data_IF_437957276920
#
_entry.id   IF_437957276920
#
_cell.length_a   1.000
_cell.length_b   1.000
_cell.length_c   1.000
_cell.angle_alpha   90.00
_cell.angle_beta   90.00
_cell.angle_gamma   90.00
#
_symmetry.space_group_name_H-M   'P 1'
#
loop_
_entity.id
_entity.type
_entity.pdbx_description
1 polymer ?
#
# COMPACT_ATOMS: atom_id res chain seq x y z
N UNK A 1 -2.53 11.67 9.17
CA UNK A 1 -2.92 10.09 9.57
C UNK A 1 -1.84 8.80 9.56
N UNK A 2 -1.80 8.23 10.55
CA UNK A 2 -1.20 6.65 10.25
C UNK A 2 -2.28 5.52 10.31
N UNK A 3 -2.19 4.39 9.44
CA UNK A 3 -3.08 3.23 10.40
C UNK A 3 -2.17 2.02 9.84
N UNK A 4 -2.20 0.82 10.32
CA UNK A 4 -1.66 -0.21 10.04
C UNK A 4 -3.01 -0.81 9.16
N UNK A 5 -2.31 -1.57 8.29
CA UNK A 5 -3.02 -2.56 7.39
C UNK A 5 -3.41 -3.99 8.19
N UNK A 6 -4.99 -4.19 7.88
CA UNK A 6 -5.15 -5.74 8.55
C UNK A 6 -4.35 -6.60 8.19
N UNK A 7 -4.20 -7.64 9.31
CA UNK A 7 -3.17 -8.73 9.73
C UNK A 7 -4.06 -9.83 9.76
N UNK A 8 -3.70 -10.93 9.34
CA UNK A 8 -4.34 -12.38 10.27
C UNK A 8 -2.62 -13.14 10.41
N UNK A 9 -3.05 -13.13 11.99
CA UNK A 9 -1.22 -13.98 12.21
C UNK A 9 0.13 -12.74 11.56
N UNK A 10 0.86 -14.38 11.12
CA UNK A 10 1.70 -13.49 10.28
C UNK A 10 1.88 -12.77 8.70
N UNK A 11 0.61 -12.73 8.48
CA UNK A 11 0.33 -12.38 6.92
C UNK A 11 -0.56 -10.87 7.32
N UNK A 12 -0.47 -9.69 5.99
CA UNK A 12 -1.11 -8.65 5.97
C UNK A 12 -2.00 -8.83 4.66
N UNK A 13 -3.70 -8.78 5.40
CA UNK A 13 -4.47 -8.97 4.47
C UNK A 13 -5.69 -8.19 4.95
N UNK A 14 -6.63 -7.51 4.41
CA UNK A 14 -7.06 -6.61 4.24
C UNK A 14 -7.32 -5.18 3.29
N UNK A 15 -8.55 -4.47 3.84
CA UNK A 15 -8.66 -3.42 3.09
C UNK A 15 -8.66 -2.13 4.21
N UNK A 16 -8.00 -0.83 3.38
CA UNK A 16 -8.02 0.34 4.27
C UNK A 16 -8.55 1.38 2.91
N UNK A 17 -9.67 1.71 3.74
CA UNK A 17 -10.17 3.23 2.59
C UNK A 17 -9.98 4.22 3.56
N UNK A 18 -9.63 4.89 2.80
CA UNK A 18 -9.05 6.71 3.19
C UNK A 18 -10.27 7.50 2.33
N UNK A 19 -11.13 8.40 2.77
CA UNK A 19 -11.69 9.59 2.58
C UNK A 19 -11.42 10.52 3.03
N UNK A 20 -11.12 11.80 1.68
CA UNK A 20 -10.49 13.16 1.76
C UNK A 20 -12.30 13.98 1.70
N UNK A 21 -12.85 14.53 2.25
CA UNK A 21 -14.35 14.93 1.98
C UNK A 21 -13.36 16.75 1.59
N UNK A 22 -14.25 17.36 -0.09
CA UNK A 22 -13.80 18.44 0.23
C UNK A 22 -14.69 19.43 0.30
N UNK A 23 -14.35 20.18 1.37
CA UNK A 23 -15.22 21.03 2.05
C UNK A 23 -14.23 22.48 2.34
N UNK A 24 -13.38 22.69 2.25
CA UNK A 24 -12.99 23.59 1.93
C UNK A 24 -12.55 24.45 0.28
N UNK A 25 -12.74 25.68 0.36
CA UNK A 25 -12.48 26.50 -0.83
C UNK A 25 -11.07 26.97 -1.79
N UNK A 26 -10.45 25.85 -1.26
CA UNK A 26 -9.12 25.44 -1.82
C UNK A 26 -8.34 24.28 -2.07
N UNK A 27 -7.59 24.34 -3.10
CA UNK A 27 -6.55 23.33 -3.92
C UNK A 27 -6.28 22.61 -2.40
N UNK A 28 -6.51 21.26 -2.46
CA UNK A 28 -5.62 20.39 -1.40
C UNK A 28 -4.63 19.49 -2.17
N UNK A 29 -3.38 18.73 -1.77
CA UNK A 29 -2.38 17.83 -2.37
C UNK A 29 -2.50 16.67 -1.69
N UNK A 30 -2.68 15.53 -1.73
CA UNK A 30 -2.71 14.52 -0.80
C UNK A 30 -1.38 13.92 -1.42
N UNK A 31 -0.39 13.25 0.00
CA UNK A 31 0.35 12.58 -0.68
C UNK A 31 0.44 11.10 0.68
N UNK A 32 0.72 10.03 -0.35
CA UNK A 32 0.87 8.76 0.58
C UNK A 32 2.96 8.80 0.43
N UNK A 33 3.44 8.96 1.33
CA UNK A 33 5.01 8.92 1.56
C UNK A 33 4.80 6.98 0.90
N UNK A 34 5.93 6.34 0.78
CA UNK A 34 6.11 4.93 0.40
C UNK A 34 5.43 4.05 1.73
N UNK A 35 4.56 3.50 0.79
CA UNK A 35 3.84 2.26 1.33
C UNK A 35 4.93 0.58 0.88
N UNK A 36 5.85 0.58 1.80
CA UNK A 36 6.56 -0.78 2.06
C UNK A 36 5.82 -2.10 1.64
N UNK A 37 5.90 -2.59 0.87
CA UNK A 37 5.41 -4.39 1.12
C UNK A 37 6.35 -5.50 0.15
N UNK A 38 6.45 -6.63 1.18
CA UNK A 38 6.94 -7.98 0.55
C UNK A 38 6.39 -8.95 1.26
N UNK A 39 6.64 -10.29 -0.23
CA UNK A 39 5.97 -10.93 0.44
C UNK A 39 7.43 -11.90 1.24
N UNK A 40 7.53 -13.25 1.22
CA UNK A 40 8.82 -14.21 1.65
C UNK A 40 9.14 -15.22 1.39
N UNK A 41 10.27 -15.47 1.02
CA UNK A 41 11.14 -16.85 0.73
C UNK A 41 11.64 -17.86 1.81
N UNK A 42 11.25 -18.71 1.41
CA UNK A 42 10.96 -19.56 2.95
C UNK A 42 11.89 -21.21 2.36
N UNK A 43 12.20 -21.84 3.37
CA UNK A 43 13.33 -22.80 2.89
C UNK A 43 12.38 -24.32 3.81
N UNK A 44 12.96 -24.95 3.14
CA UNK A 44 12.47 -26.47 3.27
C UNK A 44 12.94 -27.40 2.98
N UNK A 45 13.36 -28.04 4.02
CA UNK A 45 14.22 -29.68 3.80
C UNK A 45 13.28 -31.06 3.98
N UNK A 46 13.50 -31.77 2.66
CA UNK A 46 12.60 -32.83 2.61
C UNK A 46 13.62 -34.02 3.41
N UNK A 47 13.31 -34.74 3.33
CA UNK A 47 13.99 -36.20 4.40
C UNK A 47 14.95 -36.67 3.56
N UNK A 48 15.52 -36.43 2.85
CA UNK A 48 17.00 -36.66 2.17
C UNK A 48 17.92 -35.34 2.58
N UNK A 49 17.24 -34.47 3.04
CA UNK A 49 17.90 -32.97 3.64
C UNK A 49 18.55 -32.11 2.50
N UNK A 50 17.19 -32.13 1.29
CA UNK A 50 17.99 -31.78 0.06
C UNK A 50 16.84 -30.52 0.27
N UNK A 51 17.52 -29.20 0.27
CA UNK A 51 16.88 -28.08 0.51
C UNK A 51 16.11 -27.72 -0.83
N UNK A 52 15.01 -27.27 -0.43
CA UNK A 52 13.71 -26.59 -1.26
C UNK A 52 13.30 -25.02 -0.85
N UNK A 53 12.87 -24.27 -1.91
CA UNK A 53 12.10 -23.09 -1.73
C UNK A 53 10.85 -22.38 -2.12
N UNK A 54 10.30 -22.10 -1.05
CA UNK A 54 9.04 -21.80 -1.12
C UNK A 54 8.69 -20.23 -0.88
N UNK A 55 7.83 -19.47 -1.52
CA UNK A 55 7.38 -17.96 -1.95
C UNK A 55 5.98 -17.85 -0.97
N UNK A 56 6.16 -16.92 0.02
CA UNK A 56 4.84 -16.25 -0.30
C UNK A 56 4.31 -15.03 -1.01
N UNK A 57 3.54 -14.54 -1.44
CA UNK A 57 3.54 -13.43 -2.74
C UNK A 57 2.51 -12.28 -1.61
N UNK A 58 3.05 -11.22 -1.38
CA UNK A 58 2.39 -9.91 -1.28
C UNK A 58 1.79 -8.86 -1.88
N UNK A 59 0.60 -8.55 -2.45
CA UNK A 59 0.04 -7.55 -3.17
C UNK A 59 -0.27 -6.74 -2.68
N UNK A 60 -0.44 -5.71 -3.50
CA UNK A 60 -1.13 -4.46 -2.91
C UNK A 60 -1.52 -3.72 -4.29
N UNK A 61 -2.84 -3.46 -4.05
CA UNK A 61 -3.98 -3.12 -4.99
C UNK A 61 -4.32 -1.86 -4.37
N UNK A 62 -4.02 -0.47 -4.93
CA UNK A 62 -4.66 1.01 -4.91
C UNK A 62 -5.58 1.83 -5.95
N UNK A 63 -6.84 1.83 -5.34
CA UNK A 63 -7.77 2.83 -6.51
C UNK A 63 -7.91 4.23 -5.64
N UNK A 64 -8.30 5.01 -7.02
CA UNK A 64 -8.87 6.09 -6.59
C UNK A 64 -9.72 6.20 -7.20
N UNK A 65 -11.15 6.56 -6.45
CA UNK A 65 -12.56 6.78 -6.82
C UNK A 65 -12.75 5.57 -7.31
N UNK A 66 -12.54 4.44 -7.29
CA UNK A 66 -12.76 3.54 -8.10
C UNK A 66 -11.83 2.74 -8.92
N UNK A 67 -11.08 3.70 -9.96
CA UNK A 67 -10.40 3.62 -10.66
C UNK A 67 -8.65 2.86 -10.26
N UNK A 68 -8.52 1.93 -10.41
CA UNK A 68 -6.61 1.33 -10.18
C UNK A 68 -5.66 2.20 -10.76
N UNK A 69 -4.91 2.46 -9.97
CA UNK A 69 -3.79 3.40 -9.56
C UNK A 69 -2.51 2.45 -9.61
N UNK A 70 -3.02 1.27 -8.56
CA UNK A 70 -1.88 0.65 -8.65
C UNK A 70 -1.79 -0.74 -8.55
N UNK A 71 -1.69 -1.99 -8.78
CA UNK A 71 -1.40 -2.81 -8.78
C UNK A 71 0.15 -3.96 -9.07
N UNK A 72 0.26 -4.70 -8.23
CA UNK A 72 1.54 -5.20 -8.00
C UNK A 72 1.52 -6.28 -6.72
N UNK A 73 2.46 -7.47 -7.01
CA UNK A 73 2.86 -8.55 -6.70
C UNK A 73 4.08 -8.73 -6.10
N UNK A 74 4.66 -8.64 -4.64
CA UNK A 74 6.03 -9.22 -4.31
C UNK A 74 6.61 -10.33 -3.91
N UNK A 75 7.16 -11.32 -4.23
CA UNK A 75 7.34 -12.70 -3.55
C UNK A 75 8.93 -11.84 -2.49
N UNK A 76 9.93 -12.35 -2.84
CA UNK A 76 11.60 -11.72 -1.68
C UNK A 76 11.50 -10.12 -2.18
N UNK A 77 11.36 -10.12 -3.39
CA UNK A 77 12.11 -8.00 -3.49
C UNK A 77 10.64 -7.40 -2.78
N UNK A 78 11.54 -6.17 -2.35
CA UNK A 78 10.73 -4.97 -1.27
C UNK A 78 10.43 -4.23 -2.75
N UNK A 79 8.68 -4.14 -2.92
CA UNK A 79 7.92 -3.82 -3.74
C UNK A 79 7.49 -1.93 -2.86
N UNK A 80 7.29 -1.17 -3.25
CA UNK A 80 7.05 0.43 -2.90
C UNK A 80 5.86 0.59 -4.05
N UNK A 81 4.76 1.52 -3.01
CA UNK A 81 3.99 2.76 -3.79
C UNK A 81 4.24 3.93 -3.04
N UNK A 82 4.18 4.71 -3.76
CA UNK A 82 3.44 6.08 -2.97
C UNK A 82 3.37 7.18 -4.35
N UNK A 83 2.57 8.19 -3.76
CA UNK A 83 1.64 9.06 -4.73
C UNK A 83 1.45 10.27 -4.11
N UNK A 84 1.62 11.20 -5.10
CA UNK A 84 1.13 12.56 -5.25
C UNK A 84 0.32 12.79 -5.88
N UNK A 85 -1.14 13.26 -5.21
CA UNK A 85 -2.12 13.22 -5.71
C UNK A 85 -2.51 14.87 -5.94
N UNK A 86 -3.20 15.35 -6.68
CA UNK A 86 -3.98 16.59 -6.30
C UNK A 86 -5.59 16.42 -6.58
N UNK A 87 -6.12 17.26 -5.61
CA UNK A 87 -7.64 17.16 -5.05
C UNK A 87 -7.99 18.90 -5.41
N UNK A 88 -8.10 19.47 -6.69
CA UNK A 88 -8.75 20.86 -6.29
C UNK A 88 -10.08 20.58 -5.81
N UNK A 89 -10.48 22.08 -5.49
CA UNK A 89 -11.74 22.64 -4.65
C UNK A 89 -12.77 22.18 -5.63
N UNK A 90 -13.72 21.97 -5.62
CA UNK A 90 -14.93 21.87 -5.61
C UNK A 90 -15.75 20.37 -6.64
N UNK A 91 -14.46 19.45 -6.58
CA UNK A 91 -14.52 18.08 -7.32
C UNK A 91 -15.18 16.95 -6.86
N UNK A 92 -15.47 17.39 -4.93
CA UNK A 92 -15.97 16.57 -4.45
C UNK A 92 -14.93 15.31 -3.87
N UNK A 93 -15.61 14.76 -2.57
CA UNK A 93 -14.86 13.56 -2.35
C UNK A 93 -13.59 12.63 -2.61
N UNK A 94 -12.45 12.89 -2.17
CA UNK A 94 -11.33 11.80 -2.96
C UNK A 94 -11.73 10.64 -1.82
N UNK A 95 -11.77 9.35 -2.68
CA UNK A 95 -11.27 8.03 -2.00
C UNK A 95 -10.59 7.46 -2.24
N UNK A 96 -9.35 7.22 -1.56
CA UNK A 96 -8.55 5.97 -2.01
C UNK A 96 -8.50 4.63 -1.65
N UNK A 97 -8.59 3.58 -1.58
CA UNK A 97 -8.76 2.24 -1.17
C UNK A 97 -7.56 1.34 -1.78
N UNK A 98 -7.01 1.04 0.06
CA UNK A 98 -5.55 0.27 -0.17
C UNK A 98 -6.20 -0.80 0.03
N UNK A 99 -6.50 -2.12 -0.95
CA UNK A 99 -6.15 -3.44 -0.82
C UNK A 99 -4.72 -4.26 -0.73
N UNK A 100 -4.10 -4.90 0.24
CA UNK A 100 -3.29 -6.16 0.91
C UNK A 100 -4.38 -7.06 1.02
N UNK A 101 -3.41 -7.93 0.05
CA UNK A 101 -3.57 -9.10 -0.02
C UNK A 101 -1.93 -10.71 0.03
N UNK A 102 -2.41 -11.38 0.54
CA UNK A 102 -1.63 -12.42 0.96
C UNK A 102 -1.90 -14.05 0.51
N UNK A 103 -0.49 -14.44 -0.04
CA UNK A 103 -0.82 -15.92 -0.59
C UNK A 103 0.64 -16.42 -0.32
N UNK A 104 0.09 -17.76 -0.06
CA UNK A 104 1.69 -18.53 -0.14
C UNK A 104 1.56 -19.66 -1.17
N UNK A 105 2.36 -20.63 -1.75
CA UNK A 105 2.59 -21.25 -2.71
C UNK A 105 1.73 -22.84 -2.11
N UNK A 106 0.96 -23.26 -2.86
CA UNK A 106 0.52 -24.41 -2.33
C UNK A 106 -0.70 -24.74 -0.95
N UNK A 107 -1.18 -23.43 -1.11
CA UNK A 107 -2.11 -22.98 0.11
C UNK A 107 -1.03 -22.71 1.29
N UNK A 108 -0.17 -23.01 1.67
CA UNK A 108 0.88 -22.83 2.94
C UNK A 108 0.61 -21.43 3.50
N UNK A 109 0.46 -21.18 5.13
CA UNK A 109 -0.06 -20.25 5.55
C UNK A 109 1.20 -18.88 5.10
N UNK A 110 0.88 -18.02 4.71
CA UNK A 110 2.18 -16.89 4.09
C UNK A 110 2.74 -16.53 5.03
N UNK A 111 3.70 -15.85 5.01
CA UNK A 111 4.59 -14.69 5.64
C UNK A 111 4.70 -13.42 5.43
N UNK A 112 4.20 -12.25 5.25
CA UNK A 112 4.32 -10.87 4.04
C UNK A 112 4.76 -9.72 5.36
N UNK A 113 4.95 -9.14 4.62
CA UNK A 113 5.40 -7.41 5.36
C UNK A 113 4.46 -6.50 4.74
N UNK A 114 4.06 -5.42 5.02
CA UNK A 114 3.57 -4.31 4.65
C UNK A 114 3.76 -3.07 5.65
N UNK A 115 4.35 -1.87 5.56
CA UNK A 115 4.26 -0.73 6.54
C UNK A 115 3.19 0.17 6.61
N UNK A 116 3.21 0.72 7.77
CA UNK A 116 1.40 1.31 8.25
C UNK A 116 1.79 2.56 6.76
N UNK A 117 -0.06 2.82 6.60
CA UNK A 117 -0.07 3.84 5.44
C UNK A 117 -0.40 5.03 6.49
N UNK A 118 0.60 5.81 5.93
CA UNK A 118 0.21 7.26 6.33
C UNK A 118 -0.10 8.05 5.35
N UNK A 119 -1.15 9.27 5.07
CA UNK A 119 -1.75 9.87 4.47
C UNK A 119 -1.19 11.48 5.06
N UNK A 120 -0.64 12.00 4.34
CA UNK A 120 -0.60 13.94 4.16
C UNK A 120 -1.50 14.76 3.42
N UNK A 121 -2.14 15.05 3.85
CA UNK A 121 -3.03 16.19 3.01
C UNK A 121 -2.61 17.31 3.55
N UNK A 122 -2.33 18.69 2.62
CA UNK A 122 -2.10 20.05 2.38
C UNK A 122 -2.44 20.79 1.43
N UNK A 123 -2.82 21.67 2.07
CA UNK A 123 -2.90 23.12 0.98
C UNK A 123 -2.15 23.17 0.02
N UNK A 124 -2.44 23.04 -1.24
CA UNK A 124 -1.55 23.57 -2.05
C UNK A 124 -1.58 24.74 -2.65
N UNK A 125 -0.68 25.17 -2.52
CA UNK A 125 0.00 27.11 -2.23
C UNK A 125 0.60 26.90 -3.63
N UNK A 126 0.27 28.16 -4.36
CA UNK A 126 1.20 28.48 -5.99
C UNK A 126 2.06 29.71 -5.72
N UNK A 127 2.55 30.06 -4.61
CA UNK A 127 3.49 31.18 -4.16
C UNK A 127 5.03 30.56 -3.11
N UNK A 128 5.80 31.38 -3.35
CA UNK A 128 6.83 31.58 -2.29
C UNK A 128 7.60 30.72 -2.22
N UNK A 129 8.16 29.30 -3.27
CA UNK A 129 9.44 28.43 -2.66
C UNK A 129 10.41 28.94 -3.28
N UNK A 130 11.29 29.40 -2.55
CA UNK A 130 12.97 29.31 -2.70
C UNK A 130 13.44 28.01 -2.25
N UNK A 131 14.38 26.50 -3.34
CA UNK A 131 15.40 26.22 -2.31
C UNK A 131 16.41 26.87 -2.95
N UNK A 132 17.46 26.57 -2.08
CA UNK A 132 18.64 27.40 -1.91
C UNK A 132 19.11 26.02 -1.22
#
# INVERSE_FOLDING_TARGET
>A
VSKSFPRTNSYASGTITVRISDDQKFDRQVMIPPVLFRGGKHENFNSNNQQSYWYSTCRLRVTRNGQEIFNQSTTDAQGVFSSVIDMPAGQGTLTLTFTVSSSGANNWTPTTSISDLLVVVMKKSTAGISIS
#
